data_IF_715785621083
#
_entry.id   IF_715785621083
#
_cell.length_a   1.000
_cell.length_b   1.000
_cell.length_c   1.000
_cell.angle_alpha   90.00
_cell.angle_beta   90.00
_cell.angle_gamma   90.00
#
_symmetry.space_group_name_H-M   'P 1'
#
loop_
_entity.id
_entity.type
_entity.pdbx_description
1 polymer ?
#
# COMPACT_ATOMS: atom_id res chain seq x y z
N UNK A 1 1.06 -28.79 12.14
CA UNK A 1 0.34 -28.27 11.28
C UNK A 1 -0.56 -26.94 11.11
N UNK A 2 -0.52 -26.37 12.32
CA UNK A 2 -0.82 -25.07 12.60
C UNK A 2 0.05 -24.29 11.97
N UNK A 3 1.34 -24.35 11.77
CA UNK A 3 2.78 -23.32 11.30
C UNK A 3 1.61 -22.81 9.68
N UNK A 4 1.72 -23.95 8.96
CA UNK A 4 1.19 -24.01 7.40
C UNK A 4 0.19 -22.99 7.33
N UNK A 5 -0.69 -23.35 8.23
CA UNK A 5 -2.73 -22.57 8.42
C UNK A 5 -1.96 -21.05 8.30
N UNK A 6 -1.37 -20.54 9.66
CA UNK A 6 -0.99 -19.26 9.59
C UNK A 6 -0.38 -18.56 8.66
N UNK A 7 0.89 -19.11 7.96
CA UNK A 7 1.47 -18.64 6.66
C UNK A 7 0.58 -18.43 5.60
N UNK A 8 -0.18 -19.37 5.34
CA UNK A 8 -1.35 -19.38 4.12
C UNK A 8 -2.15 -18.40 4.20
N UNK A 9 -2.53 -17.70 5.59
CA UNK A 9 -3.57 -16.57 5.74
C UNK A 9 -3.02 -15.72 5.53
N UNK A 10 -1.24 -15.27 6.15
CA UNK A 10 -0.61 -13.89 5.82
C UNK A 10 -0.66 -13.74 4.56
N UNK A 11 -0.22 -14.41 3.83
CA UNK A 11 0.22 -14.48 2.42
C UNK A 11 -1.33 -14.46 1.88
N UNK A 12 -2.23 -15.00 1.93
CA UNK A 12 -3.80 -14.36 1.62
C UNK A 12 -3.87 -12.94 2.07
N UNK A 13 -3.99 -13.19 3.18
CA UNK A 13 -4.43 -11.45 3.65
C UNK A 13 -3.10 -10.40 3.30
N UNK A 14 -1.75 -10.43 2.56
CA UNK A 14 -0.68 -9.46 2.16
C UNK A 14 -1.30 -9.43 0.35
N UNK A 15 -1.64 -10.69 -0.27
CA UNK A 15 -2.60 -10.20 -1.64
C UNK A 15 -3.94 -9.60 -1.45
N UNK A 16 -4.86 -9.80 -0.61
CA UNK A 16 -5.83 -8.70 -0.48
C UNK A 16 -5.40 -7.57 -0.02
N UNK A 17 -4.48 -6.91 0.68
CA UNK A 17 -4.26 -5.54 0.69
C UNK A 17 -3.70 -5.33 -0.34
N UNK A 18 -2.70 -6.63 -1.41
CA UNK A 18 -2.41 -5.76 -2.89
C UNK A 18 -3.43 -5.33 -3.65
N UNK A 19 -4.74 -6.44 -3.71
CA UNK A 19 -5.90 -6.16 -4.26
C UNK A 19 -6.31 -4.88 -4.02
N UNK A 20 -6.82 -4.67 -2.72
CA UNK A 20 -7.08 -3.62 -2.41
C UNK A 20 -6.48 -2.28 -2.77
N UNK A 21 -5.77 -2.32 -2.47
CA UNK A 21 -4.11 -1.19 -3.34
C UNK A 21 -4.77 -0.51 -4.29
N UNK A 22 -4.52 -1.90 -5.38
CA UNK A 22 -5.03 -1.54 -6.61
C UNK A 22 -6.20 -1.36 -7.02
N UNK A 23 -7.04 -1.62 -6.42
CA UNK A 23 -8.53 -1.43 -6.72
C UNK A 23 -8.93 -0.04 -5.99
N UNK A 24 -7.87 0.82 -5.48
CA UNK A 24 -8.44 2.14 -4.67
C UNK A 24 -7.12 3.14 -5.49
N UNK A 25 -6.07 2.58 -5.82
CA UNK A 25 -5.49 3.95 -7.02
C UNK A 25 -6.51 3.66 -8.91
N UNK A 26 -7.03 2.57 -8.80
CA UNK A 26 -8.13 2.97 -9.73
C UNK A 26 -8.88 3.80 -9.93
N UNK A 27 -9.61 3.59 -8.11
CA UNK A 27 -10.96 4.82 -8.12
C UNK A 27 -10.02 6.18 -8.69
N UNK A 28 -8.47 6.21 -7.42
CA UNK A 28 -8.23 7.12 -7.58
C UNK A 28 -7.61 8.11 -8.79
N UNK A 29 -7.48 7.26 -10.06
CA UNK A 29 -7.28 8.01 -11.45
C UNK A 29 -8.65 8.30 -11.86
N UNK A 30 -9.71 7.99 -11.51
CA UNK A 30 -10.92 7.79 -12.07
C UNK A 30 -11.26 9.12 -11.37
N UNK A 31 -11.26 9.45 -9.91
CA UNK A 31 -10.91 11.11 -9.36
C UNK A 31 -10.30 11.95 -10.09
N UNK A 32 -9.32 11.70 -10.35
CA UNK A 32 -7.87 12.21 -10.71
C UNK A 32 -8.65 13.57 -12.27
N UNK A 33 -9.12 11.84 -12.74
CA UNK A 33 -9.77 12.04 -14.10
C UNK A 33 -11.03 13.42 -14.34
N UNK A 34 -11.52 13.04 -13.38
CA UNK A 34 -12.76 13.86 -13.27
C UNK A 34 -12.80 15.52 -12.56
N UNK A 35 -11.65 15.73 -11.96
CA UNK A 35 -10.97 17.19 -11.47
C UNK A 35 -10.51 17.46 -12.49
N UNK A 36 -9.65 16.69 -13.16
CA UNK A 36 -8.90 17.28 -14.45
C UNK A 36 -10.00 17.63 -15.75
N UNK A 37 -11.50 16.61 -15.52
CA UNK A 37 -11.87 17.58 -16.79
C UNK A 37 -12.97 18.90 -16.54
N UNK A 38 -12.84 18.77 -14.93
CA UNK A 38 -13.54 19.90 -13.88
C UNK A 38 -12.11 21.23 -14.20
N UNK A 39 -11.13 21.25 -13.72
CA UNK A 39 -10.52 22.03 -13.90
C UNK A 39 -9.07 21.83 -15.28
N UNK A 40 -8.69 22.76 -15.79
CA UNK A 40 -7.84 22.61 -16.95
C UNK A 40 -6.27 22.29 -16.02
N UNK A 41 -6.37 21.08 -16.01
CA UNK A 41 -4.72 20.03 -15.67
C UNK A 41 -3.68 20.50 -16.45
N UNK A 42 -3.63 20.66 -17.49
CA UNK A 42 -2.88 21.20 -18.60
C UNK A 42 -1.96 21.45 -19.21
N UNK A 43 -2.08 22.33 -17.69
CA UNK A 43 -0.85 23.47 -17.32
C UNK A 43 0.20 22.92 -16.26
N UNK A 44 -0.14 21.84 -15.14
CA UNK A 44 0.82 22.20 -14.22
C UNK A 44 1.31 19.99 -14.70
N UNK A 45 2.56 20.43 -15.03
CA UNK A 45 3.54 19.40 -15.48
C UNK A 45 4.58 19.97 -14.94
N UNK A 46 5.72 19.33 -14.47
CA UNK A 46 7.42 19.79 -14.27
C UNK A 46 7.54 20.20 -13.27
N UNK A 47 7.86 21.80 -13.27
CA UNK A 47 8.10 22.20 -11.59
C UNK A 47 7.26 23.03 -11.09
N UNK A 48 5.80 23.00 -12.00
CA UNK A 48 4.07 23.69 -11.70
C UNK A 48 3.93 22.62 -11.19
N UNK A 49 3.79 21.29 -10.60
CA UNK A 49 2.95 19.90 -9.88
C UNK A 49 2.49 20.31 -9.23
N UNK A 50 3.57 21.08 -8.21
CA UNK A 50 2.98 21.56 -6.78
C UNK A 50 1.89 22.21 -6.43
N UNK A 51 1.32 23.30 -7.57
CA UNK A 51 0.22 24.14 -7.82
C UNK A 51 -1.05 23.08 -8.29
N UNK A 52 -0.59 22.23 -8.57
CA UNK A 52 -1.87 21.41 -9.45
C UNK A 52 -3.16 21.34 -8.31
N UNK A 53 -4.19 21.32 -8.66
CA UNK A 53 -5.51 21.41 -7.82
C UNK A 53 -5.43 19.97 -7.11
N UNK A 54 -4.51 19.01 -8.06
CA UNK A 54 -4.72 17.52 -7.28
C UNK A 54 -3.62 17.11 -6.22
N UNK A 55 -2.60 18.00 -6.47
CA UNK A 55 -0.93 17.76 -5.49
C UNK A 55 -1.74 17.53 -4.38
N UNK A 56 -2.71 18.01 -3.63
CA UNK A 56 -2.86 17.41 -2.18
C UNK A 56 -3.38 16.39 -2.12
N UNK A 57 -4.29 15.87 -3.28
CA UNK A 57 -4.69 14.22 -2.84
C UNK A 57 -3.78 13.53 -3.41
N UNK A 58 -2.91 13.45 -4.57
CA UNK A 58 -1.81 12.99 -4.68
C UNK A 58 -0.61 12.68 -3.73
N UNK A 59 -0.46 13.56 -2.90
CA UNK A 59 0.15 13.35 -1.59
C UNK A 59 -0.43 12.68 -0.68
N UNK A 60 -1.89 12.97 -0.60
CA UNK A 60 -2.37 11.92 0.55
C UNK A 60 -2.48 10.37 -0.30
N UNK A 61 -2.51 10.14 -1.23
CA UNK A 61 -1.90 9.41 -1.81
C UNK A 61 -1.18 7.92 -2.03
N UNK A 62 0.09 8.90 -1.93
CA UNK A 62 1.51 8.57 -1.69
C UNK A 62 1.66 8.22 -0.14
N UNK A 63 1.03 9.17 0.85
CA UNK A 63 1.32 8.71 2.32
C UNK A 63 0.32 7.55 2.45
N UNK A 64 -1.33 7.25 2.07
CA UNK A 64 -1.36 6.31 2.52
C UNK A 64 -1.12 4.80 1.78
N UNK A 65 -0.67 5.23 0.92
CA UNK A 65 0.05 4.11 0.27
C UNK A 65 1.14 3.06 0.31
N UNK A 66 2.24 4.21 1.20
CA UNK A 66 3.42 3.82 1.33
C UNK A 66 3.15 3.37 2.93
N UNK A 67 2.13 4.26 3.75
CA UNK A 67 1.93 3.89 5.06
C UNK A 67 1.60 2.52 5.29
N UNK A 68 0.35 1.63 4.52
CA UNK A 68 -0.27 0.65 4.57
C UNK A 68 0.58 0.13 4.01
N UNK A 69 1.86 0.00 2.87
CA UNK A 69 2.51 -1.10 2.53
C UNK A 69 3.68 -1.14 3.48
N UNK A 70 4.16 -0.37 4.12
CA UNK A 70 4.93 -0.06 5.34
C UNK A 70 4.00 -1.09 6.70
N UNK A 71 3.21 -0.83 6.90
CA UNK A 71 2.49 -1.36 7.87
C UNK A 71 2.22 -2.54 7.88
N UNK A 72 1.82 -3.15 6.74
CA UNK A 72 1.43 -4.12 6.28
C UNK A 72 3.29 -4.97 6.11
N UNK A 73 4.34 -4.98 5.71
CA UNK A 73 5.53 -5.15 5.85
C UNK A 73 6.02 -5.43 7.26
N UNK A 74 5.62 -4.11 8.36
CA UNK A 74 5.26 -4.63 10.08
C UNK A 74 5.05 -5.70 10.12
N UNK A 75 3.79 -5.68 10.00
CA UNK A 75 2.82 -7.49 10.44
C UNK A 75 3.53 -8.02 9.67
N UNK A 76 3.64 -8.54 8.80
CA UNK A 76 4.45 -9.21 8.38
C UNK A 76 5.39 -9.95 8.98
N UNK A 77 6.49 -8.97 8.36
CA UNK A 77 7.75 -9.62 9.50
C UNK A 77 7.91 -10.15 11.50
N UNK A 78 6.69 -8.83 11.83
CA UNK A 78 6.62 -9.44 13.30
C UNK A 78 5.45 -10.56 13.46
N UNK A 79 4.56 -10.96 12.62
CA UNK A 79 3.77 -12.63 12.28
C UNK A 79 4.73 -13.64 12.16
N UNK A 80 6.17 -13.50 11.13
CA UNK A 80 6.55 -14.34 10.80
C UNK A 80 7.28 -14.68 12.11
N UNK A 81 7.04 -16.45 12.59
CA UNK A 81 8.75 -16.72 13.96
C UNK A 81 9.60 -16.68 13.16
N UNK A 82 10.44 -15.48 13.94
CA UNK A 82 11.90 -15.86 14.00
C UNK A 82 12.38 -17.26 13.80
N UNK A 83 13.18 -17.72 12.66
CA UNK A 83 13.43 -19.29 12.40
C UNK A 83 14.96 -19.05 13.96
N UNK A 84 15.02 -18.57 14.86
CA UNK A 84 15.73 -18.22 15.76
C UNK A 84 15.68 -18.88 16.70
N UNK A 85 14.24 -19.86 17.36
CA UNK A 85 14.00 -20.34 18.35
C UNK A 85 13.74 -22.25 18.45
N UNK A 86 14.56 -22.53 16.66
CA UNK A 86 14.82 -24.03 16.37
C UNK A 86 16.25 -24.25 17.25
N UNK A 87 16.64 -23.50 17.53
CA UNK A 87 18.06 -24.03 18.50
C UNK A 87 18.72 -24.18 19.58
N UNK A 88 17.01 -24.21 20.40
CA UNK A 88 17.03 -24.32 22.25
C UNK A 88 16.59 -24.96 22.73
N UNK A 89 16.03 -26.28 22.24
CA UNK A 89 14.81 -27.61 22.95
C UNK A 89 16.09 -28.87 22.64
N UNK A 90 17.10 -28.90 21.92
CA UNK A 90 17.80 -29.87 21.76
C UNK A 90 19.73 -29.76 22.38
N UNK A 91 19.40 -29.32 23.54
CA UNK A 91 20.80 -29.09 24.68
C UNK A 91 20.25 -29.58 25.74
#
# INVERSE_FOLDING_TARGET
MASSCRETVLRVGVALVVLYLTGFLILYDAIRKMICLSVDCSQYWGPYASESPVYGLDFFVMVFIVGTLFLTAVLYYNALPTASEKGKEES
#
